data_IF_913691166286
#
_entry.id   IF_913691166286
#
_cell.length_a   1.000
_cell.length_b   1.000
_cell.length_c   1.000
_cell.angle_alpha   90.00
_cell.angle_beta   90.00
_cell.angle_gamma   90.00
#
_symmetry.space_group_name_H-M   'P 1'
#
loop_
_entity.id
_entity.type
_entity.pdbx_description
1 polymer ?
#
# COMPACT_ATOMS: atom_id res chain seq x y z
N UNK A 1 -18.98 3.40 16.89
CA UNK A 1 -17.99 2.89 16.31
C UNK A 1 -16.96 3.65 15.16
N UNK A 2 -17.01 4.38 15.22
CA UNK A 2 -16.35 5.40 14.22
C UNK A 2 -14.61 4.81 14.93
N UNK A 3 -13.99 4.98 15.51
CA UNK A 3 -12.68 4.55 16.49
C UNK A 3 -12.03 3.30 15.78
N UNK A 4 -12.95 2.44 15.80
CA UNK A 4 -12.45 0.79 15.19
C UNK A 4 -12.12 1.13 14.02
N UNK A 5 -13.18 1.70 13.14
CA UNK A 5 -13.12 1.89 11.59
C UNK A 5 -11.56 2.81 11.41
N UNK A 6 -11.72 3.68 11.91
CA UNK A 6 -10.36 4.70 11.58
C UNK A 6 -8.69 4.20 12.27
N UNK A 7 -8.84 3.27 13.40
CA UNK A 7 -8.14 2.86 13.66
C UNK A 7 -7.35 1.59 12.40
N UNK A 8 -8.20 0.72 12.01
CA UNK A 8 -8.06 -0.49 11.41
C UNK A 8 -7.86 0.52 9.65
N UNK A 9 -8.24 1.44 9.33
CA UNK A 9 -7.48 2.46 8.10
C UNK A 9 -6.09 2.99 8.31
N UNK A 10 -5.98 3.73 9.55
CA UNK A 10 -5.12 3.80 10.30
C UNK A 10 -3.76 3.30 10.17
N UNK A 11 -4.61 1.77 10.58
CA UNK A 11 -3.14 0.59 10.83
C UNK A 11 -2.91 -0.13 9.54
N UNK A 12 -3.55 -0.14 8.61
CA UNK A 12 -3.59 -0.39 6.76
C UNK A 12 -1.91 0.53 6.06
N UNK A 13 -3.55 1.95 6.56
CA UNK A 13 -2.23 2.81 6.05
C UNK A 13 -0.69 3.52 6.14
N UNK A 14 -0.34 3.51 7.64
CA UNK A 14 0.57 3.30 8.26
C UNK A 14 1.49 2.29 7.91
N UNK A 15 0.99 0.96 8.27
CA UNK A 15 2.22 -0.17 7.72
C UNK A 15 2.22 -0.50 6.66
N UNK A 16 1.69 -0.24 5.48
CA UNK A 16 1.57 -0.70 4.33
C UNK A 16 3.07 -1.26 3.39
N UNK A 17 3.94 -0.20 3.59
CA UNK A 17 5.37 0.01 3.68
C UNK A 17 6.33 0.07 4.30
N UNK A 18 6.04 -0.86 5.30
CA UNK A 18 6.76 -1.07 6.87
C UNK A 18 7.26 -2.35 6.08
N UNK A 19 9.06 -1.76 6.78
CA UNK A 19 10.27 -2.96 6.77
C UNK A 19 9.75 -3.93 7.63
N UNK A 20 9.36 -3.72 8.73
CA UNK A 20 9.04 -5.04 9.51
C UNK A 20 7.92 -6.26 9.20
N UNK A 21 8.07 -7.29 9.41
CA UNK A 21 7.10 -8.56 8.83
C UNK A 21 6.29 -8.20 9.88
N UNK A 22 6.25 -7.85 11.10
CA UNK A 22 5.29 -7.27 12.36
C UNK A 22 4.53 -6.87 11.87
N UNK A 23 5.38 -5.50 11.48
CA UNK A 23 4.17 -4.02 10.75
C UNK A 23 3.30 -4.52 9.66
N UNK A 24 4.08 -5.40 8.49
CA UNK A 24 3.49 -5.88 7.65
C UNK A 24 2.03 -6.65 7.70
N UNK A 25 2.47 -7.66 9.22
CA UNK A 25 1.22 -8.16 9.15
C UNK A 25 -0.11 -7.99 10.01
N UNK A 26 0.60 -6.57 10.53
CA UNK A 26 -0.82 -5.52 11.24
C UNK A 26 -1.39 -4.94 10.15
N UNK A 27 -0.68 -4.37 8.90
CA UNK A 27 -1.56 -4.48 7.62
C UNK A 27 -2.42 -5.07 7.05
N UNK A 28 -1.73 -6.21 6.75
CA UNK A 28 -2.56 -7.15 6.22
C UNK A 28 -3.61 -7.96 6.41
N UNK A 29 -3.32 -7.88 8.17
CA UNK A 29 -4.97 -7.99 9.13
C UNK A 29 -5.53 -6.82 9.04
N UNK A 30 -5.26 -5.52 9.17
CA UNK A 30 -6.47 -4.94 9.16
C UNK A 30 -6.91 -4.55 7.53
N UNK A 31 -6.60 -5.30 6.67
CA UNK A 31 -7.06 -5.17 5.27
C UNK A 31 -7.77 -6.30 4.73
N UNK A 32 -7.36 -7.51 5.58
CA UNK A 32 -8.40 -8.77 5.76
C UNK A 32 -9.24 -8.26 5.91
N UNK A 33 -9.98 -7.44 7.48
CA UNK A 33 -10.90 -7.13 7.94
C UNK A 33 -11.42 -6.19 7.09
N UNK A 34 -10.77 -5.49 6.56
CA UNK A 34 -11.90 -4.18 5.56
C UNK A 34 -12.83 -5.10 4.42
N UNK A 35 -11.79 -6.06 4.21
CA UNK A 35 -12.23 -6.84 2.81
C UNK A 35 -13.46 -7.83 3.50
N UNK A 36 -13.44 -8.44 4.62
CA UNK A 36 -14.15 -9.48 4.68
C UNK A 36 -15.36 -9.03 4.55
N UNK A 37 -15.75 -10.28 4.50
CA UNK A 37 -17.89 -10.19 4.35
C UNK A 37 -18.26 -10.64 5.38
N UNK A 38 -18.11 -10.61 7.25
CA UNK A 38 -18.68 -11.62 7.93
C UNK A 38 -19.94 -10.43 8.55
N UNK A 39 -20.54 -11.31 9.35
CA UNK A 39 -21.56 -10.89 10.03
C UNK A 39 -21.81 -10.50 11.52
N UNK A 40 -20.20 -10.29 12.13
CA UNK A 40 -20.03 -9.99 13.74
C UNK A 40 -20.23 -8.60 13.88
N UNK A 41 -20.75 -8.44 15.44
CA UNK A 41 -20.88 -7.20 15.61
C UNK A 41 -20.37 -5.92 15.22
N UNK A 42 -18.79 -6.51 15.30
CA UNK A 42 -17.46 -5.32 14.72
C UNK A 42 -17.35 -5.78 13.42
N UNK A 43 -18.19 -6.18 12.36
CA UNK A 43 -17.71 -6.30 10.76
C UNK A 43 -17.76 -5.41 10.16
N UNK A 44 -16.77 -4.91 9.63
CA UNK A 44 -16.61 -3.76 8.15
C UNK A 44 -18.13 -3.51 7.94
N UNK A 45 -18.45 -4.07 7.29
CA UNK A 45 -20.60 -3.54 7.09
C UNK A 45 -21.18 -3.43 8.58
N UNK A 46 -21.26 -4.20 8.93
CA UNK A 46 -21.96 -3.43 9.96
C UNK A 46 -21.63 -1.86 10.52
N UNK A 47 -20.36 -1.67 10.88
CA UNK A 47 -19.97 -0.69 11.31
C UNK A 47 -19.97 0.72 10.52
N UNK A 48 -20.09 0.27 8.88
CA UNK A 48 -20.19 1.04 7.68
C UNK A 48 -21.78 1.28 8.04
N UNK A 49 -22.59 0.76 7.92
CA UNK A 49 -24.32 0.74 8.12
C UNK A 49 -24.26 1.21 8.92
N UNK A 50 -23.92 1.56 10.83
CA UNK A 50 -24.46 1.76 11.54
C UNK A 50 -24.05 3.44 11.66
N UNK A 51 -22.41 3.59 10.59
CA UNK A 51 -21.94 4.96 10.31
C UNK A 51 -22.58 5.70 9.21
N UNK A 52 -23.29 5.37 8.71
CA UNK A 52 -24.16 5.51 7.47
C UNK A 52 -23.10 5.70 6.09
N UNK A 53 -22.52 4.88 6.11
CA UNK A 53 -21.28 4.52 4.84
C UNK A 53 -21.80 3.83 4.12
N UNK A 54 -21.58 3.87 2.82
CA UNK A 54 -21.47 3.35 2.07
C UNK A 54 -20.04 2.06 1.72
N UNK A 55 -20.04 0.83 2.48
CA UNK A 55 -19.39 0.05 2.58
C UNK A 55 -17.97 -0.10 1.24
N UNK A 56 -19.17 -0.63 0.64
CA UNK A 56 -18.47 -0.63 -1.14
C UNK A 56 -17.80 0.34 -1.08
N UNK A 57 -18.43 1.89 -1.74
CA UNK A 57 -17.23 3.20 -1.73
C UNK A 57 -16.47 3.26 -0.88
N UNK A 58 -16.07 2.33 0.30
CA UNK A 58 -14.91 2.71 0.94
C UNK A 58 -14.03 1.80 0.47
N UNK A 59 -14.20 0.40 1.05
CA UNK A 59 -13.90 -0.78 0.11
C UNK A 59 -12.64 -0.22 -1.13
N UNK A 60 -13.35 0.58 -1.95
CA UNK A 60 -13.24 1.02 -3.82
C UNK A 60 -12.31 1.97 -3.05
N UNK A 61 -12.04 3.40 -1.88
CA UNK A 61 -11.32 4.03 -2.01
C UNK A 61 -10.24 3.48 -1.14
N UNK A 62 -10.18 2.84 -0.49
CA UNK A 62 -9.03 1.57 0.39
C UNK A 62 -8.12 1.42 -0.49
N UNK A 63 -8.67 0.23 -1.91
CA UNK A 63 -7.92 0.01 -2.41
C UNK A 63 -6.84 0.87 -3.91
N UNK A 64 -8.26 1.61 -3.80
CA UNK A 64 -7.14 2.74 -5.10
C UNK A 64 -6.19 3.17 -3.91
N UNK A 65 -6.27 3.62 -2.89
CA UNK A 65 -5.73 4.35 -2.31
C UNK A 65 -3.92 3.52 -1.97
N UNK A 66 -4.17 1.99 -2.00
CA UNK A 66 -2.96 1.16 -2.06
C UNK A 66 -2.36 0.70 -2.80
N UNK A 67 -2.96 0.84 -3.92
CA UNK A 67 -2.54 0.80 -5.20
C UNK A 67 -1.46 2.04 -6.24
N UNK A 68 -2.24 3.61 -5.76
CA UNK A 68 -1.37 4.43 -6.02
C UNK A 68 -0.31 4.47 -5.56
N UNK A 69 -0.50 4.17 -3.62
CA UNK A 69 0.91 3.84 -2.91
C UNK A 69 1.47 3.32 -3.27
N UNK A 70 1.58 1.88 -3.69
CA UNK A 70 2.38 1.28 -4.37
C UNK A 70 3.47 1.66 -5.47
N UNK A 71 2.50 2.04 -6.67
CA UNK A 71 3.19 2.46 -7.62
C UNK A 71 3.75 3.38 -6.96
N UNK A 72 3.38 4.63 -6.22
CA UNK A 72 4.62 5.49 -5.79
C UNK A 72 5.66 4.97 -5.54
N UNK A 73 5.77 4.05 -4.64
CA UNK A 73 7.22 3.51 -4.11
C UNK A 73 7.60 2.39 -4.95
N UNK A 74 7.15 2.27 -5.48
CA UNK A 74 7.95 1.28 -7.29
C UNK A 74 8.97 2.24 -7.87
N UNK A 75 8.15 3.50 -7.69
CA UNK A 75 8.88 4.43 -8.91
C UNK A 75 10.65 5.16 -8.28
N UNK A 76 9.80 5.07 -6.58
CA UNK A 76 10.63 5.38 -5.26
C UNK A 76 12.05 4.86 -5.32
N UNK A 77 11.51 3.09 -5.44
CA UNK A 77 12.78 2.07 -5.59
C UNK A 77 13.25 2.05 -6.46
N UNK A 78 13.32 2.51 -7.85
CA UNK A 78 13.89 1.96 -9.01
C UNK A 78 15.41 3.04 -8.69
N UNK A 79 16.18 2.15 -8.83
CA UNK A 79 17.53 2.60 -9.09
C UNK A 79 17.87 4.09 -10.10
N UNK A 80 18.42 4.88 -9.64
CA UNK A 80 18.96 5.45 -11.32
C UNK A 80 19.82 4.98 -12.06
N UNK A 81 19.46 3.96 -13.07
CA UNK A 81 20.90 3.81 -13.55
C UNK A 81 21.54 4.85 -14.05
N UNK A 82 22.69 4.87 -13.50
CA UNK A 82 23.79 5.23 -14.07
C UNK A 82 24.24 5.12 -15.44
N UNK A 83 23.59 6.42 -16.43
CA UNK A 83 24.56 6.24 -17.67
C UNK A 83 25.83 6.14 -17.98
N UNK A 84 26.11 5.55 -18.36
CA UNK A 84 27.36 4.51 -18.27
C UNK A 84 27.82 5.23 -19.20
N UNK A 85 28.81 7.00 -18.97
CA UNK A 85 29.18 7.57 -20.28
C UNK A 85 30.38 6.83 -21.16
N UNK A 86 30.97 6.06 -21.61
CA UNK A 86 31.55 4.74 -22.54
C UNK A 86 32.20 5.87 -23.56
N UNK A 87 33.82 6.07 -22.85
CA UNK A 87 34.32 7.04 -23.30
C UNK A 87 35.43 6.14 -24.01
N UNK A 88 34.95 5.88 -25.45
CA UNK A 88 35.54 4.72 -26.57
C UNK A 88 37.02 5.94 -26.77
N UNK A 89 38.41 5.27 -26.28
CA UNK A 89 39.39 5.56 -26.59
C UNK A 89 40.02 4.51 -27.54
N UNK A 90 40.00 5.26 -28.84
CA UNK A 90 40.39 4.50 -29.80
C UNK A 90 41.76 4.39 -30.01
N UNK A 91 43.02 3.30 -29.67
CA UNK A 91 43.95 2.98 -29.38
C UNK A 91 44.49 2.93 -30.85
N UNK A 92 44.87 3.75 -31.77
CA UNK A 92 45.84 3.75 -33.34
C UNK A 92 46.98 2.92 -32.48
N UNK A 93 46.65 1.56 -33.84
CA UNK A 93 48.40 0.51 -33.70
C UNK A 93 49.18 1.55 -34.48
N UNK A 94 50.10 1.78 -33.94
CA UNK A 94 51.35 2.11 -35.35
C UNK A 94 52.25 1.55 -35.56
N UNK A 95 52.46 0.65 -36.28
CA UNK A 95 54.13 -0.23 -37.04
C UNK A 95 54.96 0.65 -36.90
#
# INVERSE_FOLDING_TARGET
MFAVLTDAIECFQKYLDAKSRKQLALSNSAEAWILSNNHSPFSFENICETLNINPVYLRLGVLRWRDDRQAKLAVEKRPRVRAISGRIKTQEIRV
#
